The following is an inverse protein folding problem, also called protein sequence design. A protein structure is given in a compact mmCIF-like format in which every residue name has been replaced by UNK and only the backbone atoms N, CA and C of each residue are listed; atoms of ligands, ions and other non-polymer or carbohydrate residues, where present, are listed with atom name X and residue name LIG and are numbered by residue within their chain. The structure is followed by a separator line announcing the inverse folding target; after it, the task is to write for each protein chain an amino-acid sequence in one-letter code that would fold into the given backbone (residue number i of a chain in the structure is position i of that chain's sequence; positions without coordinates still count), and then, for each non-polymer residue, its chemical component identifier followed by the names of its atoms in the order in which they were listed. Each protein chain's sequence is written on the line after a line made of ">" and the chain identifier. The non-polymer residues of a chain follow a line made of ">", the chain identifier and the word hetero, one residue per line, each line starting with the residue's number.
data_IF_703512996725
#
_entry.id   IF_703512996725
#
_cell.length_a   1.000
_cell.length_b   1.000
_cell.length_c   1.000
_cell.angle_alpha   90.00
_cell.angle_beta   90.00
_cell.angle_gamma   90.00
#
_symmetry.space_group_name_H-M   'P 1'
#
loop_
_entity.id
_entity.type
_entity.pdbx_description
1 polymer ?
#
# COMPACT_ATOMS: atom_id res chain seq x y z
N UNK A 1 -4.99 -5.09 2.09
CA UNK A 1 -4.57 -6.75 1.13
C UNK A 1 -5.32 -6.71 0.87
N UNK A 2 -5.38 -7.13 -0.90
CA UNK A 2 -6.69 -7.55 -1.32
C UNK A 2 -6.88 -9.07 -2.23
N UNK A 3 -7.73 -9.73 -2.72
CA UNK A 3 -7.64 -10.52 -3.51
C UNK A 3 -8.87 -10.67 -4.42
N UNK A 4 -8.71 -10.41 -5.19
CA UNK A 4 -9.94 -10.46 -6.00
C UNK A 4 -10.04 -11.67 -7.24
N UNK A 5 -11.42 -11.80 -7.57
CA UNK A 5 -11.32 -13.27 -8.29
C UNK A 5 -11.59 -12.61 -9.79
N UNK A 6 -11.89 -11.31 -10.00
CA UNK A 6 -12.07 -10.65 -11.23
C UNK A 6 -11.02 -10.57 -11.90
N UNK A 7 -9.88 -9.73 -11.10
CA UNK A 7 -8.55 -9.01 -12.20
C UNK A 7 -7.42 -9.73 -11.13
N UNK A 8 -6.84 -10.90 -11.28
CA UNK A 8 -6.18 -11.53 -10.81
C UNK A 8 -4.41 -10.22 -11.09
N UNK A 9 -4.34 -9.37 -11.89
CA UNK A 9 -3.35 -8.11 -11.99
C UNK A 9 -3.29 -7.63 -10.86
N UNK A 10 -4.47 -7.24 -10.18
CA UNK A 10 -4.63 -6.08 -8.93
C UNK A 10 -4.36 -7.24 -7.51
N UNK A 11 -4.53 -8.37 -7.36
CA UNK A 11 -4.22 -8.74 -6.27
C UNK A 11 -2.82 -8.48 -5.40
N UNK A 12 -2.56 -8.42 -4.69
CA UNK A 12 -1.37 -8.54 -3.48
C UNK A 12 -0.96 -9.63 -3.53
N UNK A 13 0.20 -9.81 -3.88
CA UNK A 13 1.50 -11.18 -3.53
C UNK A 13 1.47 -11.19 -2.02
N UNK A 14 0.36 -12.08 -1.53
CA UNK A 14 0.04 -11.89 0.36
C UNK A 14 1.95 -12.71 0.64
N UNK A 15 2.20 -13.57 0.26
CA UNK A 15 3.29 -13.95 0.37
C UNK A 15 4.40 -13.15 0.78
N UNK A 16 4.32 -12.31 0.11
CA UNK A 16 5.31 -11.36 0.05
C UNK A 16 5.00 -10.33 0.86
N UNK A 17 4.15 -9.96 1.11
CA UNK A 17 3.81 -8.93 2.15
C UNK A 17 3.66 -9.53 3.70
N UNK A 18 3.56 -10.56 3.69
CA UNK A 18 4.09 -11.38 5.10
C UNK A 18 5.49 -11.10 5.55
N UNK A 19 6.41 -11.71 4.09
CA UNK A 19 7.43 -11.69 4.73
C UNK A 19 8.20 -10.37 4.82
N UNK A 20 7.77 -9.11 4.43
CA UNK A 20 7.65 -7.84 4.56
C UNK A 20 7.63 -7.30 5.78
N UNK A 21 6.30 -7.96 6.58
CA UNK A 21 5.54 -7.60 7.65
C UNK A 21 6.52 -8.60 8.75
N UNK A 22 6.76 -9.54 8.64
CA UNK A 22 8.10 -10.29 9.45
C UNK A 22 9.49 -9.72 9.82
N UNK A 23 9.58 -9.11 8.69
CA UNK A 23 10.94 -8.52 8.37
C UNK A 23 10.79 -7.22 9.25
N UNK A 24 9.23 -6.29 9.30
CA UNK A 24 9.65 -5.13 9.79
C UNK A 24 9.78 -5.52 11.77
N UNK A 25 8.56 -6.53 11.60
CA UNK A 25 8.72 -6.87 13.23
C UNK A 25 10.04 -7.21 13.79
N UNK A 26 11.11 -7.73 12.87
CA UNK A 26 12.24 -7.32 13.57
C UNK A 26 13.02 -6.39 13.37
N UNK A 27 12.29 -5.35 13.09
CA UNK A 27 13.08 -3.97 13.35
C UNK A 27 12.22 -3.24 14.19
N UNK A 28 11.35 -3.72 15.18
CA UNK A 28 10.59 -3.41 16.06
C UNK A 28 9.59 -2.63 16.02
N UNK A 29 9.27 -2.31 14.07
CA UNK A 29 8.18 -1.76 13.99
C UNK A 29 6.65 -3.23 14.02
N UNK A 30 5.50 -2.40 13.99
CA UNK A 30 3.91 -3.07 14.32
C UNK A 30 3.31 -3.07 12.80
N UNK A 31 3.41 -3.94 11.60
CA UNK A 31 2.66 -4.31 10.43
C UNK A 31 1.37 -4.27 11.16
N UNK A 32 0.29 -3.34 10.14
CA UNK A 32 -1.26 -3.77 10.86
C UNK A 32 -1.89 -3.92 9.71
N UNK A 33 -2.02 -5.32 9.33
CA UNK A 33 -3.23 -5.77 8.06
C UNK A 33 -4.48 -5.31 8.02
N UNK A 34 -5.23 -4.05 7.01
CA UNK A 34 -6.65 -4.13 6.79
C UNK A 34 -7.11 -4.87 5.70
N UNK A 35 -8.19 -5.61 5.63
CA UNK A 35 -8.47 -6.20 4.47
C UNK A 35 -9.24 -5.38 3.83
N UNK A 36 -9.43 -6.21 2.90
CA UNK A 36 -10.26 -5.25 1.73
C UNK A 36 -11.69 -5.54 1.48
N UNK A 37 -12.41 -5.00 1.66
CA UNK A 37 -13.84 -4.77 1.85
C UNK A 37 -14.75 -6.13 0.91
N UNK A 38 -13.83 -6.63 0.07
CA UNK A 38 -14.53 -7.85 -0.86
C UNK A 38 -14.22 -9.46 0.66
N UNK A 39 -13.46 -9.15 1.27
CA UNK A 39 -13.15 -10.16 1.51
C UNK A 39 -12.78 -9.83 3.43
N UNK A 40 -13.85 -9.23 4.13
CA UNK A 40 -13.16 -8.79 5.67
C UNK A 40 -13.77 -10.26 6.34
N UNK A 41 -13.93 -11.16 5.91
CA UNK A 41 -14.34 -12.27 7.14
C UNK A 41 -13.05 -13.62 6.70
N UNK A 42 -12.81 -13.70 5.37
CA UNK A 42 -11.90 -14.85 4.59
C UNK A 42 -10.57 -14.28 4.68
N UNK A 43 -9.82 -13.53 5.75
CA UNK A 43 -8.97 -13.22 5.86
C UNK A 43 -8.11 -14.44 5.74
N UNK A 44 -6.85 -14.62 5.07
CA UNK A 44 -6.25 -15.80 4.93
C UNK A 44 -5.47 -15.84 6.15
N UNK A 45 -5.09 -17.38 6.07
CA UNK A 45 -5.43 -18.24 7.68
C UNK A 45 -3.59 -17.76 8.04
N UNK A 46 -2.84 -17.09 7.02
CA UNK A 46 -1.83 -16.81 7.52
C UNK A 46 -1.54 -15.09 7.72
N UNK A 47 -2.25 -14.61 7.51
CA UNK A 47 -2.33 -13.15 8.45
C UNK A 47 -3.14 -13.35 9.71
N UNK A 48 -3.25 -14.35 10.40
CA UNK A 48 -4.27 -14.63 11.30
C UNK A 48 -2.78 -14.40 12.85
N UNK A 49 -1.91 -14.48 12.04
CA UNK A 49 -1.01 -14.11 13.36
C UNK A 49 0.16 -12.81 13.51
N UNK A 50 -0.39 -11.68 12.29
CA UNK A 50 0.01 -10.24 12.68
C UNK A 50 -1.33 -9.76 12.84
N UNK A 51 -1.35 -8.54 13.33
CA UNK A 51 -2.47 -7.39 14.16
C UNK A 51 -2.89 -7.05 12.62
N UNK A 52 -4.65 -7.30 13.09
CA UNK A 52 -5.51 -6.75 12.01
C UNK A 52 -6.59 -6.15 12.67
N UNK A 53 -6.94 -5.10 11.53
CA UNK A 53 -7.93 -4.22 12.08
C UNK A 53 -9.04 -4.42 10.88
N UNK A 54 -10.39 -5.23 11.18
CA UNK A 54 -10.96 -5.68 10.31
C UNK A 54 -12.20 -4.83 10.57
N UNK A 55 -11.91 -3.73 11.68
CA UNK A 55 -13.74 -2.67 11.72
C UNK A 55 -12.95 -1.62 10.94
N UNK A 56 -12.26 -1.49 10.29
CA UNK A 56 -11.36 -0.25 9.27
C UNK A 56 -11.77 -0.57 8.16
N UNK A 57 -12.61 -1.93 7.61
CA UNK A 57 -12.43 -2.63 6.47
C UNK A 57 -13.80 -1.74 5.81
N UNK A 58 -14.89 -1.63 6.57
CA UNK A 58 -15.87 -0.76 5.91
C UNK A 58 -16.00 0.80 6.73
N UNK A 59 -15.75 0.95 7.83
CA UNK A 59 -15.41 2.27 8.52
C UNK A 59 -14.78 3.57 8.11
N UNK A 60 -15.05 3.82 7.16
CA UNK A 60 -14.32 5.13 6.35
C UNK A 60 -13.59 6.05 6.97
N UNK A 61 -14.29 6.57 7.69
CA UNK A 61 -13.68 7.11 9.00
C UNK A 61 -13.00 6.73 10.07
N UNK A 62 -12.59 5.88 10.24
CA UNK A 62 -12.48 4.90 11.19
C UNK A 62 -10.98 4.74 10.54
N UNK A 63 -11.33 3.97 9.35
CA UNK A 63 -10.02 3.59 8.76
C UNK A 63 -8.95 4.88 8.17
N UNK A 64 -9.45 5.65 7.68
CA UNK A 64 -8.75 6.99 7.51
C UNK A 64 -7.96 7.89 9.17
N UNK A 65 -8.36 7.56 10.36
CA UNK A 65 -8.17 8.12 11.68
C UNK A 65 -6.40 6.96 11.33
N UNK A 66 -6.61 5.47 11.41
CA UNK A 66 -5.77 4.35 11.34
C UNK A 66 -4.32 5.13 10.31
N UNK A 67 -5.24 5.76 9.38
CA UNK A 67 -3.82 5.93 8.35
C UNK A 67 -3.46 7.23 8.51
N UNK A 68 -4.10 8.20 9.41
CA UNK A 68 -3.12 9.29 9.99
C UNK A 68 -2.58 9.45 10.91
N UNK A 69 -2.61 8.02 12.22
CA UNK A 69 -2.15 7.37 13.22
C UNK A 69 -0.58 6.50 12.40
N UNK A 70 -0.75 6.15 11.46
CA UNK A 70 0.50 5.30 10.91
C UNK A 70 1.35 6.54 10.62
N UNK A 71 2.55 5.77 10.85
CA UNK A 71 3.98 6.59 10.78
C UNK A 71 4.02 6.28 8.92
N UNK A 72 3.96 4.91 8.55
CA UNK A 72 3.89 4.42 7.08
C UNK A 72 2.82 3.93 6.60
N UNK A 73 2.10 4.58 5.47
CA UNK A 73 0.73 3.25 4.98
C UNK A 73 1.66 2.63 3.29
N UNK A 74 0.73 1.45 3.52
CA UNK A 74 1.16 0.89 2.49
C UNK A 74 0.33 0.43 1.45
N UNK A 75 -0.02 0.71 0.65
CA UNK A 75 -0.97 0.45 -0.50
C UNK A 75 -1.37 -0.39 -1.49
N UNK A 76 -1.36 -1.87 -2.12
CA UNK A 76 -1.98 -1.97 -3.15
C UNK A 76 -2.46 -1.07 -4.12
N UNK A 77 -2.53 -0.58 -5.61
CA UNK A 77 -3.40 0.04 -6.43
C UNK A 77 -4.63 -0.16 -6.38
N UNK A 78 -5.41 0.63 -5.34
CA UNK A 78 -7.42 0.04 -5.40
C UNK A 78 -7.95 1.70 -4.68
N UNK A 79 -9.21 1.83 -4.42
CA UNK A 79 -9.70 2.52 -4.07
C UNK A 79 -9.39 3.38 -2.36
N UNK A 80 -9.11 2.44 -1.90
CA UNK A 80 -8.37 2.95 -0.43
C UNK A 80 -7.48 3.69 -0.27
N UNK A 81 -6.03 3.30 -1.34
CA UNK A 81 -5.23 4.04 -1.94
C UNK A 81 -5.66 5.59 -1.97
N UNK A 82 -6.62 5.57 -3.08
CA UNK A 82 -6.85 7.42 -3.47
C UNK A 82 -7.46 7.72 -2.42
N UNK A 83 -8.05 7.37 -1.39
CA UNK A 83 -8.63 8.39 -0.33
C UNK A 83 -7.56 8.72 0.47
N UNK A 84 -6.25 7.70 0.97
CA UNK A 84 -5.40 8.11 1.52
C UNK A 84 -4.08 9.13 0.68
N UNK A 85 -4.33 8.87 -0.64
CA UNK A 85 -2.83 10.36 -1.27
C UNK A 85 -4.09 11.84 -1.42
N UNK A 86 -5.20 11.85 -0.89
CA UNK A 86 -6.32 12.95 -1.16
C UNK A 86 -5.46 13.73 0.37
N UNK A 87 -5.08 13.03 1.06
CA UNK A 87 -5.10 13.38 2.69
C UNK A 87 -3.66 13.48 2.69
N UNK A 88 -3.00 14.86 2.47
CA UNK A 88 -1.98 15.28 3.07
C UNK A 88 -1.33 15.11 4.29
N UNK A 89 -2.20 14.55 5.59
CA UNK A 89 -1.73 13.66 6.62
C UNK A 89 -1.17 12.34 6.56
N UNK A 90 -1.59 11.74 5.80
CA UNK A 90 -1.16 10.40 5.40
C UNK A 90 0.37 10.07 4.48
N UNK A 91 1.15 9.72 5.48
CA UNK A 91 2.18 9.07 4.64
C UNK A 91 2.14 7.81 3.97
N UNK A 92 2.14 7.87 3.06
CA UNK A 92 2.13 6.71 1.98
C UNK A 92 3.16 6.25 0.74
N UNK A 93 3.04 4.58 0.60
CA UNK A 93 3.61 4.14 -0.51
C UNK A 93 3.02 3.28 -0.84
N UNK A 94 2.39 3.88 -2.55
CA UNK A 94 0.86 3.13 -3.09
C UNK A 94 1.97 2.18 -4.35
N UNK A 95 2.01 0.85 -4.23
CA UNK A 95 2.37 0.23 -5.03
C UNK A 95 1.88 0.05 -6.56
N UNK A 96 1.83 0.14 -7.24
CA UNK A 96 1.06 0.11 -8.96
C UNK A 96 2.54 -0.34 -9.98
N UNK A 97 2.56 -1.56 -10.19
CA UNK A 97 2.92 -1.83 -11.16
C UNK A 97 2.52 -1.48 -12.32
N UNK A 98 3.38 -1.16 -13.50
CA UNK A 98 3.24 -1.12 -14.58
C UNK A 98 3.11 -2.42 -15.21
N UNK A 99 2.02 -3.11 -15.77
CA UNK A 99 1.16 -4.35 -16.22
C UNK A 99 0.72 -3.71 -17.56
N UNK A 100 1.28 -4.36 -18.49
CA UNK A 100 1.54 -4.37 -20.05
C UNK A 100 0.48 -3.99 -20.61
N UNK A 101 -0.44 -5.15 -19.78
CA UNK A 101 -2.53 -5.31 -20.26
C UNK A 101 -3.18 -4.72 -19.52
N UNK A 102 -2.61 -3.50 -18.77
CA UNK A 102 -3.48 -3.20 -17.58
C UNK A 102 -3.94 -1.58 -17.86
N UNK A 103 -5.24 -1.50 -18.24
CA UNK A 103 -5.12 0.35 -18.50
C UNK A 103 -5.13 1.14 -17.48
N UNK A 104 -4.96 0.39 -16.27
CA UNK A 104 -5.21 1.62 -15.27
C UNK A 104 -3.05 2.08 -14.62
N UNK A 105 -2.35 0.87 -15.24
CA UNK A 105 -1.21 1.06 -15.39
C UNK A 105 -0.85 2.26 -16.40
N UNK A 106 -1.95 2.29 -17.34
CA UNK A 106 -1.24 3.40 -18.13
C UNK A 106 -1.69 4.63 -17.76
N UNK A 107 -2.91 4.67 -17.15
CA UNK A 107 -3.43 6.06 -16.43
C UNK A 107 -2.84 6.08 -15.47
N UNK A 108 -2.12 5.84 -14.71
CA UNK A 108 -1.21 6.32 -13.34
C UNK A 108 0.03 6.60 -14.46
N UNK A 109 0.88 6.44 -15.27
CA UNK A 109 1.90 6.59 -15.98
C UNK A 109 1.24 8.51 -16.50
N UNK A 110 0.47 8.28 -16.86
CA UNK A 110 -0.31 9.88 -17.58
C UNK A 110 0.04 11.03 -16.52
N UNK A 111 -0.40 10.23 -15.11
CA UNK A 111 -0.54 11.52 -13.89
C UNK A 111 1.32 11.71 -13.46
N UNK A 112 2.01 11.22 -13.99
CA UNK A 112 3.55 10.99 -13.63
C UNK A 112 4.00 12.51 -14.08
N UNK A 113 4.54 13.78 -13.25
CA UNK A 113 5.12 14.66 -13.89
C UNK A 113 7.09 14.25 -13.90
N UNK A 114 7.11 13.81 -15.18
CA UNK A 114 8.79 13.41 -14.73
C UNK A 114 9.93 14.13 -14.55
N UNK A 115 9.71 15.30 -14.75
CA UNK A 115 10.44 16.34 -13.90
C UNK A 115 10.19 16.82 -12.76
N UNK A 116 9.25 16.30 -11.80
CA UNK A 116 9.41 16.68 -10.51
C UNK A 116 9.77 15.31 -9.84
N UNK A 117 9.28 14.45 -9.89
CA UNK A 117 9.83 12.97 -9.15
C UNK A 117 8.80 12.02 -9.76
N UNK A 118 9.94 11.00 -10.29
CA UNK A 118 9.44 9.63 -11.07
C UNK A 118 8.72 8.80 -9.58
N UNK A 119 8.81 9.15 -8.23
CA UNK A 119 7.89 8.39 -7.61
C UNK A 119 6.80 9.03 -6.93
N UNK A 120 6.15 9.95 -7.29
CA UNK A 120 5.41 11.45 -7.18
C UNK A 120 4.47 11.83 -7.86
N UNK A 121 3.41 11.50 -7.85
CA UNK A 121 2.04 12.21 -8.05
C UNK A 121 2.21 13.80 -8.06
N UNK A 122 2.04 14.95 -9.53
CA UNK A 122 1.97 15.77 -9.46
C UNK A 122 1.80 16.46 -8.14
N UNK A 123 0.75 16.37 -7.52
CA UNK A 123 -0.46 16.63 -6.59
C UNK A 123 0.27 16.11 -4.94
N UNK A 124 0.76 14.92 -4.91
CA UNK A 124 1.40 14.25 -3.94
C UNK A 124 2.27 15.23 -3.00
N UNK A 125 2.08 15.03 -2.14
CA UNK A 125 3.01 15.44 -0.67
C UNK A 125 4.38 14.66 -0.52
N UNK A 126 5.11 15.58 -0.15
CA UNK A 126 6.78 14.76 -0.03
C UNK A 126 7.04 13.16 0.23
N UNK A 127 6.24 13.22 1.24
CA UNK A 127 6.09 11.81 2.24
C UNK A 127 5.08 10.82 1.48
N UNK A 128 4.14 11.30 0.18
CA UNK A 128 3.26 10.18 -0.55
C UNK A 128 4.29 9.55 -1.65
N UNK A 129 4.48 8.44 -2.24
CA UNK A 129 5.18 7.91 -2.76
C UNK A 129 4.43 6.75 -3.65
N UNK A 130 4.84 6.85 -5.07
CA UNK A 130 4.23 6.06 -5.58
C UNK A 130 5.50 5.29 -6.27
N UNK A 131 5.24 3.54 -6.39
CA UNK A 131 5.99 2.24 -6.88
C UNK A 131 5.52 2.10 -7.75
N UNK A 132 6.04 2.05 -9.00
CA UNK A 132 5.83 1.33 -10.20
C UNK A 132 6.32 -0.41 -10.03
N UNK A 133 7.22 -0.46 -9.32
CA UNK A 133 7.77 -2.13 -9.03
C UNK A 133 6.71 -2.65 -8.68
N UNK A 134 6.92 -4.40 -8.72
CA UNK A 134 5.88 -5.38 -8.06
C UNK A 134 6.36 -5.40 -7.12
N UNK A 135 5.03 -5.75 -6.40
CA UNK A 135 5.15 -6.08 -4.46
C UNK A 135 6.07 -7.28 -4.16
N UNK A 136 7.09 -7.60 -4.80
CA UNK A 136 8.18 -8.79 -4.03
C UNK A 136 8.91 -8.09 -2.51
N UNK A 137 9.19 -8.92 -1.83
CA UNK A 137 9.71 -8.48 -0.39
C UNK A 137 10.71 -7.62 -0.96
N UNK A 138 11.88 -8.22 -1.66
CA UNK A 138 12.88 -7.16 -1.99
C UNK A 138 12.36 -5.26 -2.56
N UNK A 139 11.42 -5.68 -3.03
CA UNK A 139 11.23 -4.07 -3.77
C UNK A 139 10.31 -3.39 -2.82
N UNK A 140 9.51 -4.05 -1.65
CA UNK A 140 8.85 -3.46 -0.78
C UNK A 140 9.98 -2.69 0.35
N UNK A 141 10.86 -3.78 0.75
CA UNK A 141 11.71 -3.07 1.71
C UNK A 141 13.07 -2.54 1.35
N UNK A 142 12.91 -2.43 0.20
CA UNK A 142 14.03 -1.11 -0.97
C UNK A 142 13.40 0.06 -0.81
N UNK A 143 11.89 0.40 -1.00
CA UNK A 143 10.81 1.44 -0.91
C UNK A 143 10.83 1.84 0.51
N UNK A 144 10.86 0.84 0.98
CA UNK A 144 10.75 1.28 3.16
C UNK A 144 12.41 1.61 3.30
N UNK A 145 13.85 1.00 2.95
CA UNK A 145 14.87 1.73 3.57
C UNK A 145 15.48 3.29 3.25
N UNK A 146 14.56 3.24 1.72
CA UNK A 146 14.98 4.60 0.80
C UNK A 146 13.92 5.82 1.88
N UNK A 147 12.83 5.42 2.27
CA UNK A 147 11.49 5.95 2.82
C UNK A 147 12.10 6.62 4.26
N UNK A 148 12.08 5.44 4.99
CA UNK A 148 13.03 5.51 6.21
C UNK A 148 13.57 6.37 6.47
N UNK A 149 14.64 6.32 6.07
CA UNK A 149 16.27 7.25 5.54
C UNK A 149 15.52 8.53 5.94
N UNK A 150 14.59 9.00 4.67
CA UNK A 150 14.10 10.64 4.62
C UNK A 150 13.13 11.22 5.73
N UNK A 151 12.43 9.55 5.99
CA UNK A 151 10.92 10.86 6.54
C UNK A 151 10.78 9.73 8.28
N UNK A 152 11.49 8.79 8.53
CA UNK A 152 11.59 8.22 9.77
C UNK A 152 12.54 8.27 10.32
#
# INVERSE_FOLDING_TARGET
>A
IRGYGFDPSRNCNVPEWLKFADWLENKNYKPVFVPDAGSPWALDSSLKHHLNFKDACWNVPLRMALYEECALNYFYSNGCAHIAIFNKNVASIVMMPILTESIVSNEANALHDPKIDPRRLAFAEPNQWWSNEIDSFNNLKKDFLEYEKLYL
#
